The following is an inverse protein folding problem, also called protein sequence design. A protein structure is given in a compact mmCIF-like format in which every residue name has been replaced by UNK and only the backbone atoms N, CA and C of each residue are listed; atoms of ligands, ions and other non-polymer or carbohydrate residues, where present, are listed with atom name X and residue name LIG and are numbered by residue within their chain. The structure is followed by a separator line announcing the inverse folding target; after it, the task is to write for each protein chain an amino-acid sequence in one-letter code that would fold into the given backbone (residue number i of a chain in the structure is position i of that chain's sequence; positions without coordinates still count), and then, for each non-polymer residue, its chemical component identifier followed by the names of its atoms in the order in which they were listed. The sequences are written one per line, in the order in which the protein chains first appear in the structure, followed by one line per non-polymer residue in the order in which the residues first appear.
data_IF_640697481713
#
_entry.id   IF_640697481713
#
_cell.length_a   1.000
_cell.length_b   1.000
_cell.length_c   1.000
_cell.angle_alpha   90.00
_cell.angle_beta   90.00
_cell.angle_gamma   90.00
#
_symmetry.space_group_name_H-M   'P 1'
#
loop_
_entity.id
_entity.type
_entity.pdbx_description
1 polymer ?
#
# COMPACT_ATOMS: atom_id res chain seq x y z
N UNK A 1 12.08 -31.56 -7.91
CA UNK A 1 11.11 -30.58 -7.00
C UNK A 1 12.49 -29.57 -6.57
N UNK A 2 12.17 -28.74 -6.54
CA UNK A 2 12.87 -27.27 -5.80
C UNK A 2 12.82 -27.47 -4.21
N UNK A 3 13.40 -27.38 -3.59
CA UNK A 3 13.42 -28.09 -2.01
C UNK A 3 13.44 -26.45 -1.73
N UNK A 4 12.21 -26.26 -0.47
CA UNK A 4 11.88 -25.05 0.55
C UNK A 4 13.19 -25.23 1.00
N UNK A 5 13.52 -23.72 1.42
CA UNK A 5 15.11 -23.42 2.46
C UNK A 5 14.40 -22.03 2.57
N UNK A 6 15.06 -22.09 4.41
CA UNK A 6 14.88 -21.08 5.25
C UNK A 6 16.56 -20.97 6.01
N UNK A 7 16.55 -19.50 6.73
CA UNK A 7 17.61 -19.96 7.68
C UNK A 7 16.71 -18.52 8.53
N UNK A 8 17.29 -18.05 10.16
CA UNK A 8 17.30 -17.21 10.43
C UNK A 8 18.85 -16.78 11.38
N UNK A 9 19.19 -15.27 11.06
CA UNK A 9 20.35 -14.79 12.09
C UNK A 9 19.51 -13.85 12.61
N UNK A 10 20.38 -14.09 14.09
CA UNK A 10 20.16 -13.45 15.03
C UNK A 10 21.31 -12.08 15.55
N UNK A 11 21.06 -10.54 16.15
CA UNK A 11 22.55 -10.06 16.11
C UNK A 11 23.44 -10.22 14.88
N UNK A 12 23.36 -10.50 14.25
CA UNK A 12 24.77 -10.92 12.80
C UNK A 12 24.65 -12.22 13.14
N UNK A 13 24.02 -13.41 13.91
CA UNK A 13 24.88 -14.76 14.21
C UNK A 13 23.82 -15.36 13.55
N UNK A 14 24.24 -16.53 12.75
CA UNK A 14 23.28 -17.47 12.58
C UNK A 14 22.65 -18.01 14.24
N UNK A 15 21.42 -18.28 13.85
CA UNK A 15 20.21 -18.62 15.07
C UNK A 15 19.59 -19.96 14.87
N UNK A 16 19.24 -20.05 13.68
CA UNK A 16 18.58 -20.74 12.98
C UNK A 16 19.76 -21.48 11.71
N UNK A 17 20.01 -22.18 11.63
CA UNK A 17 21.09 -22.47 10.48
C UNK A 17 19.84 -23.07 9.45
N UNK A 18 20.78 -23.16 8.10
CA UNK A 18 19.77 -23.47 6.97
C UNK A 18 18.83 -24.99 7.09
N UNK A 19 18.01 -24.80 6.90
CA UNK A 19 16.99 -25.51 7.29
C UNK A 19 16.39 -25.85 5.75
N UNK A 20 16.26 -27.32 4.86
CA UNK A 20 15.63 -27.92 3.85
C UNK A 20 15.20 -29.16 3.96
N UNK A 21 14.09 -29.53 3.34
CA UNK A 21 13.34 -30.85 3.06
C UNK A 21 12.59 -31.15 4.19
N UNK A 22 12.04 -32.80 4.79
CA UNK A 22 10.54 -32.74 5.28
C UNK A 22 11.03 -32.55 6.37
N UNK A 23 12.00 -32.64 7.46
CA UNK A 23 12.48 -33.08 8.71
C UNK A 23 12.86 -31.11 8.58
N UNK A 24 12.95 -30.52 8.54
CA UNK A 24 12.81 -28.45 8.97
C UNK A 24 12.18 -28.13 10.17
N UNK A 25 12.79 -27.42 10.54
CA UNK A 25 12.35 -27.23 11.77
C UNK A 25 10.50 -26.21 10.97
N UNK A 26 9.43 -26.35 11.93
CA UNK A 26 8.21 -25.63 11.29
C UNK A 26 8.55 -23.87 11.72
N UNK A 27 8.05 -23.24 10.65
CA UNK A 27 8.04 -21.88 10.60
C UNK A 27 6.60 -21.27 9.16
N UNK A 28 6.40 -20.07 10.19
CA UNK A 28 5.29 -19.73 8.76
C UNK A 28 5.65 -17.95 9.28
N UNK A 29 5.78 -17.37 8.00
CA UNK A 29 5.51 -16.13 8.03
C UNK A 29 4.83 -15.18 6.98
N UNK A 30 4.79 -14.25 7.36
CA UNK A 30 4.42 -12.92 6.16
C UNK A 30 5.50 -12.15 6.47
N UNK A 31 5.63 -11.20 5.10
CA UNK A 31 6.56 -10.58 5.27
C UNK A 31 5.76 -9.18 4.32
N UNK A 32 5.29 -8.22 4.72
CA UNK A 32 4.61 -7.00 3.71
C UNK A 32 5.43 -6.22 3.21
N UNK A 33 6.34 -5.88 1.78
CA UNK A 33 6.99 -4.57 1.64
C UNK A 33 5.72 -3.86 1.07
N UNK A 34 5.84 -2.88 0.72
CA UNK A 34 5.32 -1.69 0.75
C UNK A 34 5.41 -0.36 0.66
N UNK A 35 6.26 0.42 -0.51
CA UNK A 35 6.52 1.75 0.15
C UNK A 35 5.39 3.02 0.45
N UNK A 36 4.68 2.73 0.70
CA UNK A 36 3.28 3.40 1.77
C UNK A 36 3.92 3.79 2.81
N UNK A 37 4.26 2.93 3.52
CA UNK A 37 4.55 2.49 5.10
C UNK A 37 6.40 3.18 5.18
N UNK A 38 6.91 3.34 4.71
CA UNK A 38 8.97 3.95 4.07
C UNK A 38 9.52 2.43 5.01
N UNK A 39 8.53 1.55 5.76
CA UNK A 39 9.25 0.28 6.07
C UNK A 39 8.39 -0.75 5.46
N UNK A 40 9.33 -1.95 6.18
CA UNK A 40 8.38 -3.39 5.59
C UNK A 40 8.04 -3.75 7.03
N UNK A 41 7.32 -4.98 7.40
CA UNK A 41 6.51 -5.47 8.26
C UNK A 41 6.86 -7.04 8.31
N UNK A 42 7.51 -7.44 9.25
CA UNK A 42 7.31 -9.20 9.48
C UNK A 42 6.58 -9.92 10.38
N UNK A 43 5.45 -10.73 10.21
CA UNK A 43 5.72 -11.52 11.57
C UNK A 43 5.78 -13.20 10.98
N UNK A 44 6.80 -13.37 12.02
CA UNK A 44 7.80 -14.37 12.07
C UNK A 44 7.24 -15.81 13.30
N UNK A 45 6.19 -16.93 12.79
CA UNK A 45 6.42 -17.48 13.81
C UNK A 45 7.36 -19.17 13.70
N UNK A 46 8.09 -19.06 14.90
CA UNK A 46 9.00 -20.20 15.04
C UNK A 46 7.95 -21.24 15.99
N UNK A 47 8.18 -22.81 15.62
CA UNK A 47 7.40 -23.48 16.34
C UNK A 47 8.60 -24.26 17.42
N UNK A 48 7.87 -24.71 18.57
CA UNK A 48 8.30 -25.93 19.17
C UNK A 48 9.84 -25.26 19.52
N UNK A 49 10.17 -24.43 19.65
CA UNK A 49 11.40 -23.64 20.40
C UNK A 49 11.72 -23.96 21.56
N UNK A 50 13.18 -24.43 21.73
CA UNK A 50 13.39 -24.59 23.26
C UNK A 50 12.69 -23.83 24.44
N UNK A 51 12.83 -23.99 25.55
CA UNK A 51 12.19 -23.16 26.72
C UNK A 51 13.64 -21.70 26.95
N UNK A 52 14.68 -21.90 26.43
CA UNK A 52 16.14 -21.41 26.70
C UNK A 52 16.32 -20.41 25.88
N UNK A 53 15.86 -20.53 24.55
CA UNK A 53 15.75 -19.83 23.46
C UNK A 53 15.03 -18.52 23.45
N UNK A 54 15.72 -17.70 23.83
CA UNK A 54 15.07 -16.32 23.74
C UNK A 54 15.84 -15.29 22.97
N UNK A 55 14.63 -14.85 22.17
CA UNK A 55 15.17 -13.33 21.12
C UNK A 55 14.58 -12.46 21.88
N UNK A 56 15.67 -11.61 22.17
CA UNK A 56 15.24 -10.23 22.96
C UNK A 56 14.27 -9.40 21.51
N UNK A 57 13.38 -8.42 22.51
CA UNK A 57 13.14 -7.35 21.76
C UNK A 57 14.23 -6.44 21.45
N UNK A 58 14.34 -5.93 20.32
CA UNK A 58 15.20 -4.93 19.46
C UNK A 58 16.39 -5.49 18.96
N UNK A 59 16.16 -6.93 19.17
CA UNK A 59 17.91 -7.99 18.23
C UNK A 59 17.53 -7.48 16.91
N UNK A 60 18.45 -7.63 16.23
CA UNK A 60 18.38 -7.44 14.90
C UNK A 60 18.28 -8.60 14.25
N UNK A 61 17.52 -8.92 12.91
CA UNK A 61 16.88 -9.96 12.42
C UNK A 61 16.88 -10.61 10.78
N UNK A 62 17.95 -11.06 10.45
CA UNK A 62 17.42 -11.70 8.63
C UNK A 62 17.03 -12.97 8.63
N UNK A 63 16.06 -12.71 8.33
CA UNK A 63 15.12 -13.73 7.65
C UNK A 63 14.83 -14.09 5.88
N UNK A 64 15.85 -15.04 6.14
CA UNK A 64 16.15 -15.48 4.49
C UNK A 64 15.64 -16.98 4.01
N UNK A 65 15.01 -16.82 3.23
CA UNK A 65 14.12 -17.74 2.36
C UNK A 65 13.89 -17.41 1.06
N UNK A 66 13.34 -19.24 0.40
CA UNK A 66 13.90 -19.35 -1.19
C UNK A 66 13.21 -20.85 -1.48
N UNK A 67 14.41 -21.46 -2.56
CA UNK A 67 14.28 -22.53 -3.39
C UNK A 67 15.94 -22.90 -2.83
N UNK A 68 16.32 -24.09 -2.78
CA UNK A 68 17.96 -24.44 -2.98
C UNK A 68 18.70 -24.38 -4.11
N UNK A 69 18.01 -23.55 -4.47
CA UNK A 69 18.93 -22.87 -6.25
C UNK A 69 18.57 -21.52 -6.03
N UNK A 70 17.90 -20.56 -5.35
CA UNK A 70 17.66 -19.40 -5.34
C UNK A 70 17.19 -18.83 -3.37
N UNK A 71 18.35 -18.85 -2.57
CA UNK A 71 17.78 -18.39 -1.45
C UNK A 71 18.74 -17.12 -1.04
N UNK A 72 17.98 -16.21 -0.48
CA UNK A 72 18.54 -15.18 0.15
C UNK A 72 17.43 -14.58 1.20
N UNK A 73 17.71 -12.90 1.87
CA UNK A 73 17.47 -12.47 2.71
C UNK A 73 15.79 -11.95 1.84
N UNK A 74 14.62 -11.96 2.54
CA UNK A 74 13.81 -11.71 1.97
C UNK A 74 13.37 -10.69 3.14
N UNK A 75 13.54 -10.38 4.31
CA UNK A 75 13.42 -9.79 5.44
C UNK A 75 14.61 -9.21 6.13
N UNK A 76 14.92 -8.34 6.26
CA UNK A 76 16.41 -7.65 7.25
C UNK A 76 15.65 -6.92 8.24
N UNK A 77 15.77 -6.40 9.26
CA UNK A 77 15.40 -5.06 10.62
C UNK A 77 15.56 -5.94 12.07
N UNK A 78 14.69 -4.94 12.91
CA UNK A 78 14.87 -5.37 14.17
C UNK A 78 13.20 -6.24 14.74
N UNK A 79 13.64 -6.86 15.92
CA UNK A 79 12.26 -7.70 16.48
C UNK A 79 11.90 -6.55 17.16
N UNK A 80 10.42 -6.25 17.19
CA UNK A 80 9.61 -5.19 18.07
C UNK A 80 9.23 -6.00 19.23
N UNK A 81 8.11 -7.05 19.02
CA UNK A 81 7.68 -7.91 20.23
C UNK A 81 8.19 -9.37 19.32
N UNK A 82 8.56 -9.88 20.92
CA UNK A 82 8.55 -11.46 20.92
C UNK A 82 7.05 -11.59 22.14
N UNK A 83 6.54 -12.49 21.35
CA UNK A 83 5.29 -12.82 22.32
C UNK A 83 5.77 -14.85 22.13
N UNK A 84 4.93 -15.44 23.25
CA UNK A 84 4.94 -16.95 23.54
C UNK A 84 3.35 -17.30 23.29
N UNK A 85 3.41 -18.01 22.36
CA UNK A 85 1.87 -18.39 22.07
C UNK A 85 1.32 -19.89 21.92
N UNK A 86 0.21 -20.17 21.67
CA UNK A 86 -0.02 -21.83 22.21
C UNK A 86 -1.73 -21.28 21.67
N UNK A 87 -1.80 -22.16 20.62
CA UNK A 87 -3.21 -22.48 20.33
C UNK A 87 -4.06 -23.34 20.55
N UNK A 88 -5.13 -22.91 21.03
CA UNK A 88 -6.16 -23.48 21.83
C UNK A 88 -6.10 -25.62 21.37
N UNK A 89 -5.93 -26.06 22.34
CA UNK A 89 -6.21 -27.42 22.13
C UNK A 89 -4.64 -28.47 21.04
N UNK A 90 -3.43 -27.25 20.87
CA UNK A 90 -2.92 -27.43 20.02
C UNK A 90 -1.57 -28.20 20.89
N UNK A 91 -0.54 -29.07 21.00
CA UNK A 91 0.63 -29.24 21.23
C UNK A 91 1.45 -28.51 21.28
N UNK A 92 1.90 -27.59 20.21
CA UNK A 92 2.79 -26.33 19.61
C UNK A 92 3.23 -25.30 20.19
N UNK A 93 4.25 -25.04 20.39
CA UNK A 93 4.75 -24.17 20.97
C UNK A 93 5.08 -22.77 20.05
N UNK A 94 4.29 -21.84 20.34
CA UNK A 94 4.60 -20.48 19.06
C UNK A 94 5.81 -19.65 19.62
N UNK A 95 6.76 -18.84 19.11
CA UNK A 95 7.76 -17.94 19.26
C UNK A 95 7.14 -17.08 18.05
N UNK A 96 6.45 -16.05 18.57
CA UNK A 96 5.97 -15.27 17.39
C UNK A 96 6.87 -13.90 17.40
N UNK A 97 7.51 -13.43 16.44
CA UNK A 97 8.12 -12.15 16.40
C UNK A 97 7.28 -11.14 15.54
N UNK A 98 7.09 -10.01 15.89
CA UNK A 98 6.59 -8.95 15.14
C UNK A 98 7.98 -8.03 15.26
N UNK A 99 7.87 -7.70 13.65
CA UNK A 99 9.10 -7.38 13.03
C UNK A 99 9.09 -6.31 12.24
N UNK A 100 10.17 -5.26 12.25
CA UNK A 100 9.54 -4.19 11.17
C UNK A 100 11.40 -4.06 10.75
N UNK A 101 11.62 -3.25 9.37
CA UNK A 101 12.58 -2.84 8.92
C UNK A 101 13.07 -1.45 9.02
N UNK A 102 13.98 -0.62 8.71
CA UNK A 102 14.62 0.14 9.75
C UNK A 102 15.44 0.19 10.95
N UNK A 103 15.48 1.44 11.00
CA UNK A 103 16.34 1.70 12.51
C UNK A 103 15.25 1.27 13.80
N UNK A 104 15.74 0.95 15.13
CA UNK A 104 15.01 1.29 15.88
C UNK A 104 14.94 2.33 16.35
N UNK A 105 13.45 2.38 17.29
CA UNK A 105 12.85 3.99 16.89
C UNK A 105 13.86 4.92 18.54
N UNK A 106 14.99 4.81 18.71
CA UNK A 106 15.50 5.25 19.92
C UNK A 106 16.93 5.42 18.83
N UNK A 107 16.95 4.88 17.72
CA UNK A 107 18.49 5.76 16.90
C UNK A 107 18.19 6.02 15.94
N UNK A 108 16.90 6.87 15.69
CA UNK A 108 16.63 7.64 14.85
C UNK A 108 18.15 8.82 14.54
N UNK A 109 18.70 8.62 13.37
CA UNK A 109 19.77 9.35 12.74
C UNK A 109 19.31 10.97 12.64
N UNK A 110 19.62 11.86 13.03
CA UNK A 110 19.65 13.19 12.62
C UNK A 110 20.84 13.63 11.64
N UNK A 111 20.09 14.36 10.38
CA UNK A 111 21.17 14.94 9.75
C UNK A 111 21.10 16.41 9.52
N UNK A 112 22.37 16.95 9.68
CA UNK A 112 22.45 18.53 10.17
C UNK A 112 23.32 18.94 8.41
N UNK A 113 22.52 19.03 7.23
CA UNK A 113 23.14 19.58 6.22
C UNK A 113 22.63 20.32 5.23
N UNK A 114 23.33 20.99 4.53
CA UNK A 114 23.33 22.34 3.83
C UNK A 114 23.12 22.17 2.20
N UNK A 115 22.49 22.20 1.32
CA UNK A 115 22.34 22.72 0.01
C UNK A 115 22.23 24.06 -0.64
N UNK A 116 23.37 24.14 -1.47
CA UNK A 116 23.04 25.54 -2.38
C UNK A 116 21.83 25.25 -3.47
N UNK A 117 21.34 26.81 -4.12
CA UNK A 117 20.81 27.16 -5.22
C UNK A 117 21.46 26.24 -6.38
N UNK A 118 20.50 25.38 -7.65
CA UNK A 118 21.16 24.58 -8.12
C UNK A 118 21.52 22.92 -7.79
N UNK A 119 21.43 23.14 -6.64
CA UNK A 119 21.68 21.62 -6.08
C UNK A 119 20.37 20.34 -6.42
N UNK A 120 20.44 18.80 -6.77
CA UNK A 120 19.55 18.07 -7.59
C UNK A 120 19.13 17.32 -6.45
N UNK A 121 17.93 16.75 -6.41
CA UNK A 121 17.15 16.18 -5.19
C UNK A 121 17.83 14.84 -5.02
N UNK A 122 18.13 14.23 -6.31
CA UNK A 122 19.18 13.04 -5.80
C UNK A 122 20.56 13.40 -4.91
N UNK A 123 21.13 14.16 -5.31
CA UNK A 123 22.52 14.52 -4.43
C UNK A 123 21.80 14.79 -3.06
N UNK A 124 20.61 15.21 -2.59
CA UNK A 124 19.55 15.39 -1.36
C UNK A 124 20.11 14.14 -0.85
N UNK A 125 18.85 13.39 -1.77
CA UNK A 125 18.72 12.20 -0.98
C UNK A 125 19.96 11.15 -0.97
N UNK A 126 21.01 11.18 -1.62
CA UNK A 126 22.35 10.43 -1.53
C UNK A 126 22.73 10.81 -0.26
N UNK A 127 23.19 11.94 -0.26
CA UNK A 127 23.29 12.79 1.00
C UNK A 127 22.91 11.92 2.47
N UNK A 128 21.15 12.35 2.61
CA UNK A 128 20.83 12.12 3.24
C UNK A 128 21.03 10.17 3.85
N UNK A 129 21.02 9.27 2.95
CA UNK A 129 21.28 8.21 2.94
C UNK A 129 22.70 7.71 3.55
N UNK A 130 23.66 8.73 3.32
CA UNK A 130 24.96 8.65 3.63
C UNK A 130 25.16 9.00 5.38
N UNK A 131 24.70 10.05 5.46
CA UNK A 131 24.55 10.07 6.72
C UNK A 131 23.45 9.41 7.56
N UNK A 132 22.03 8.19 7.09
CA UNK A 132 22.03 7.37 7.44
C UNK A 132 22.88 5.32 7.46
N UNK A 133 24.13 5.67 7.25
CA UNK A 133 24.89 4.79 6.87
C UNK A 133 24.25 3.88 6.11
N UNK A 134 23.16 3.95 5.08
CA UNK A 134 22.79 3.25 3.90
C UNK A 134 23.04 3.23 3.06
N UNK A 135 22.86 1.79 1.57
CA UNK A 135 23.28 1.73 0.13
C UNK A 135 21.69 2.47 -0.38
N UNK A 136 21.79 2.84 -1.42
CA UNK A 136 20.49 3.56 -2.37
C UNK A 136 20.51 3.06 -3.21
N UNK A 137 19.41 3.01 -3.55
CA UNK A 137 19.12 2.39 -4.57
C UNK A 137 18.00 3.11 -5.78
N UNK A 138 18.65 3.96 -6.46
CA UNK A 138 17.63 5.02 -7.13
C UNK A 138 18.32 5.28 -8.46
N UNK A 139 17.20 5.14 -9.67
CA UNK A 139 17.25 5.17 -10.76
C UNK A 139 17.01 6.72 -11.38
N UNK A 140 18.23 7.32 -11.86
CA UNK A 140 18.05 8.54 -12.05
C UNK A 140 17.71 9.33 -12.94
N UNK A 141 17.37 8.27 -14.10
CA UNK A 141 16.27 8.93 -15.18
C UNK A 141 14.95 8.98 -14.71
N UNK A 142 14.36 8.59 -13.89
CA UNK A 142 13.19 9.13 -13.25
C UNK A 142 13.32 10.45 -12.91
N UNK A 143 14.29 11.15 -12.51
CA UNK A 143 14.29 12.35 -11.78
C UNK A 143 15.47 12.86 -13.01
N UNK A 144 15.52 12.91 -14.17
CA UNK A 144 16.05 13.69 -15.36
C UNK A 144 15.41 15.11 -15.54
N UNK A 145 13.73 14.92 -15.48
CA UNK A 145 13.01 16.41 -15.73
C UNK A 145 12.63 17.36 -14.68
N UNK A 146 13.30 16.68 -13.27
CA UNK A 146 12.93 17.56 -11.71
C UNK A 146 13.89 18.28 -11.94
N UNK A 147 13.11 19.50 -11.42
CA UNK A 147 14.25 20.95 -11.58
C UNK A 147 14.89 20.94 -10.33
N UNK A 148 16.12 21.17 -10.46
CA UNK A 148 17.27 21.39 -9.34
C UNK A 148 16.43 22.26 -8.56
N UNK A 149 17.26 22.53 -7.50
CA UNK A 149 16.97 23.60 -6.29
C UNK A 149 16.64 24.80 -6.55
N UNK A 150 15.63 26.07 -6.50
CA UNK A 150 15.26 26.82 -6.84
C UNK A 150 15.67 28.25 -5.67
N UNK A 151 15.89 27.23 -4.79
CA UNK A 151 16.90 28.25 -3.42
C UNK A 151 17.77 27.27 -2.53
N UNK A 152 18.42 27.83 -1.78
CA UNK A 152 19.19 26.90 -0.98
C UNK A 152 18.25 26.18 -0.01
N UNK A 153 18.51 24.91 0.36
CA UNK A 153 17.73 23.94 1.23
C UNK A 153 18.85 23.44 2.81
N UNK A 154 18.02 23.54 3.98
CA UNK A 154 18.72 23.19 4.47
C UNK A 154 18.06 22.10 5.14
N UNK A 155 18.46 20.83 5.69
CA UNK A 155 17.78 20.19 6.35
C UNK A 155 18.90 19.66 7.40
N UNK A 156 17.76 19.72 8.72
CA UNK A 156 18.56 19.43 10.37
C UNK A 156 16.78 18.65 11.04
N UNK A 157 17.26 17.64 11.43
CA UNK A 157 16.77 16.88 11.95
C UNK A 157 16.76 15.23 11.95
N UNK A 158 15.71 14.72 11.54
CA UNK A 158 15.04 13.23 11.77
C UNK A 158 14.91 13.16 9.90
N UNK A 159 16.20 12.27 9.58
CA UNK A 159 16.04 11.64 8.21
C UNK A 159 14.86 11.28 7.71
N UNK A 160 13.97 10.36 8.36
CA UNK A 160 12.57 9.62 7.58
C UNK A 160 11.81 10.74 7.52
N UNK A 161 11.97 11.36 8.11
CA UNK A 161 10.88 13.27 8.38
C UNK A 161 11.50 14.00 6.62
N UNK A 162 13.09 14.11 6.78
CA UNK A 162 13.23 15.06 5.79
C UNK A 162 12.78 14.13 4.55
N UNK A 163 13.08 13.25 4.65
CA UNK A 163 12.96 12.01 3.08
C UNK A 163 11.20 12.12 2.51
N UNK A 164 10.44 11.91 3.87
CA UNK A 164 9.32 12.14 3.75
C UNK A 164 8.81 13.61 2.84
N UNK A 165 9.21 14.38 3.15
CA UNK A 165 9.33 16.16 2.95
C UNK A 165 9.55 15.98 1.37
N UNK A 166 10.67 15.76 0.68
CA UNK A 166 11.48 15.55 0.01
C UNK A 166 10.65 14.56 -0.96
N UNK A 167 9.75 13.60 -0.88
CA UNK A 167 8.70 12.53 -1.57
C UNK A 167 8.18 13.10 -1.92
N UNK A 168 7.09 13.84 -0.78
CA UNK A 168 5.82 15.27 -0.75
C UNK A 168 6.10 15.83 -1.86
N UNK A 169 7.18 16.71 -2.05
CA UNK A 169 7.61 17.52 -2.77
C UNK A 169 8.08 17.24 -4.08
N UNK A 170 8.54 16.21 -4.50
CA UNK A 170 9.59 15.91 -5.41
C UNK A 170 8.24 14.34 -6.02
N UNK A 171 7.52 14.09 -5.67
CA UNK A 171 6.63 13.16 -5.90
C UNK A 171 7.22 11.95 -6.55
N UNK A 172 7.95 11.04 -5.31
CA UNK A 172 8.77 10.06 -5.30
C UNK A 172 7.99 9.13 -4.11
N UNK A 173 8.22 7.62 -4.24
CA UNK A 173 7.94 6.92 -2.96
C UNK A 173 9.36 6.57 -2.78
N UNK A 174 10.04 6.25 -1.16
CA UNK A 174 11.04 5.76 -0.70
C UNK A 174 10.24 4.79 0.70
N UNK A 175 11.45 3.55 0.80
CA UNK A 175 11.23 3.25 1.79
C UNK A 175 13.04 2.34 2.15
N UNK A 176 12.59 1.63 3.11
CA UNK A 176 13.31 0.89 3.43
C UNK A 176 13.59 -1.06 3.65
N UNK A 177 14.11 -1.25 2.60
CA UNK A 177 14.19 -2.59 1.81
C UNK A 177 15.65 -3.10 2.52
N UNK A 178 15.44 -4.46 3.20
CA UNK A 178 16.59 -5.24 2.96
C UNK A 178 18.06 -4.30 3.63
N UNK A 179 17.73 -3.38 4.55
CA UNK A 179 18.98 -3.24 4.72
C UNK A 179 19.46 -1.85 3.65
N UNK A 180 18.78 -1.32 2.70
CA UNK A 180 18.88 -0.46 1.68
C UNK A 180 17.74 0.34 1.94
N UNK A 181 18.02 1.81 1.30
CA UNK A 181 17.13 2.72 0.69
C UNK A 181 16.65 2.45 -0.50
N UNK A 182 15.46 2.46 -0.63
CA UNK A 182 14.85 2.36 -2.04
C UNK A 182 14.47 3.53 -2.61
N UNK A 183 14.26 3.91 -3.66
CA UNK A 183 13.75 5.47 -4.00
C UNK A 183 13.13 4.80 -5.55
N UNK A 184 11.79 5.41 -5.79
CA UNK A 184 11.06 5.10 -7.41
C UNK A 184 9.91 6.09 -7.16
N UNK A 185 9.81 6.39 -8.78
CA UNK A 185 8.33 6.99 -8.95
C UNK A 185 8.01 6.19 -9.81
N UNK A 186 6.92 5.13 -8.77
CA UNK A 186 5.95 4.17 -9.76
C UNK A 186 5.76 4.27 -10.88
N UNK A 187 5.33 6.03 -11.37
CA UNK A 187 4.28 5.74 -12.33
C UNK A 187 5.67 5.61 -13.93
N UNK A 188 6.73 6.48 -13.48
CA UNK A 188 8.07 6.25 -14.12
C UNK A 188 8.16 4.96 -14.83
N UNK A 189 8.94 4.86 -16.04
CA UNK A 189 9.46 3.85 -16.53
C UNK A 189 10.62 3.79 -15.66
N UNK A 190 11.34 2.34 -15.40
CA UNK A 190 12.38 1.91 -14.66
C UNK A 190 13.39 0.95 -15.60
N UNK A 191 14.88 1.07 -15.11
CA UNK A 191 15.93 0.89 -16.05
C UNK A 191 16.29 -0.58 -15.37
N UNK A 192 15.78 -1.05 -14.92
CA UNK A 192 16.66 -2.33 -14.03
C UNK A 192 15.58 -3.64 -14.96
N UNK A 193 16.22 -4.54 -14.43
CA UNK A 193 16.12 -6.06 -15.38
C UNK A 193 14.58 -6.43 -15.19
N UNK A 194 14.02 -6.90 -16.42
CA UNK A 194 12.65 -7.41 -16.22
C UNK A 194 12.73 -9.08 -15.71
N UNK A 195 12.22 -9.10 -15.04
CA UNK A 195 11.63 -10.74 -14.23
C UNK A 195 10.70 -11.03 -14.90
N UNK A 196 11.01 -12.15 -16.06
CA UNK A 196 9.86 -13.02 -16.48
C UNK A 196 8.66 -13.75 -15.80
N UNK A 197 7.62 -13.08 -15.98
CA UNK A 197 6.71 -14.42 -14.98
C UNK A 197 5.11 -14.78 -15.89
N UNK A 198 5.35 -16.49 -16.21
CA UNK A 198 4.28 -16.77 -16.80
C UNK A 198 4.37 -18.53 -16.16
N UNK A 199 3.67 -19.42 -16.93
CA UNK A 199 3.68 -21.02 -16.44
C UNK A 199 4.63 -21.57 -16.19
N UNK A 200 5.79 -21.39 -16.67
CA UNK A 200 7.27 -21.78 -16.48
C UNK A 200 7.85 -21.11 -15.76
N UNK A 201 8.17 -20.11 -15.30
CA UNK A 201 8.90 -19.27 -14.78
C UNK A 201 8.72 -18.80 -13.03
N UNK A 202 7.25 -19.62 -12.85
CA UNK A 202 6.70 -20.21 -11.77
C UNK A 202 5.45 -19.04 -11.06
N UNK A 203 5.12 -19.05 -11.65
CA UNK A 203 3.69 -17.89 -11.87
C UNK A 203 2.41 -19.44 -11.24
N UNK A 204 1.72 -18.36 -10.00
CA UNK A 204 1.17 -19.86 -9.36
C UNK A 204 -0.47 -19.32 -9.81
N UNK A 205 -1.40 -20.06 -10.00
CA UNK A 205 -2.55 -19.72 -10.30
C UNK A 205 -2.60 -18.89 -11.93
N UNK A 206 -3.82 -17.84 -11.84
CA UNK A 206 -3.38 -16.94 -12.81
C UNK A 206 -2.98 -15.48 -12.13
N UNK A 207 -2.74 -14.28 -13.40
CA UNK A 207 -3.01 -13.13 -12.75
C UNK A 207 -4.42 -12.64 -12.40
N UNK A 208 -4.29 -11.39 -11.99
CA UNK A 208 -5.65 -10.42 -11.94
C UNK A 208 -5.07 -9.39 -12.26
N UNK A 209 -6.20 -8.88 -13.46
CA UNK A 209 -6.23 -7.62 -13.87
C UNK A 209 -6.45 -6.15 -13.02
N UNK A 210 -5.99 -5.49 -12.22
CA UNK A 210 -6.38 -4.60 -11.17
C UNK A 210 -5.80 -2.94 -11.44
N UNK A 211 -6.62 -2.05 -10.37
CA UNK A 211 -6.57 -1.03 -10.93
C UNK A 211 -7.47 -0.35 -12.01
N UNK A 212 -8.67 -0.73 -12.40
CA UNK A 212 -10.08 0.23 -13.08
C UNK A 212 -10.18 -0.86 -14.91
N UNK A 213 -10.95 -0.50 -14.94
CA UNK A 213 -11.56 -0.79 -16.45
C UNK A 213 -9.85 -1.10 -18.11
N UNK A 214 -9.20 0.02 -17.83
CA UNK A 214 -7.98 0.17 -18.18
C UNK A 214 -7.11 -0.81 -17.61
N UNK A 215 -6.92 -1.80 -17.06
CA UNK A 215 -5.93 -2.82 -16.40
C UNK A 215 -4.58 -2.16 -16.13
N UNK A 216 -4.77 -1.27 -15.35
CA UNK A 216 -3.32 -0.51 -14.64
C UNK A 216 -2.33 -0.88 -14.16
N UNK A 217 -2.88 -1.89 -13.53
CA UNK A 217 -2.49 -3.17 -12.42
C UNK A 217 -2.62 -4.31 -12.86
N UNK A 218 -1.72 -5.27 -12.40
CA UNK A 218 -1.41 -6.43 -12.08
C UNK A 218 -1.03 -7.24 -10.37
N UNK A 219 -2.30 -8.11 -10.26
CA UNK A 219 -1.93 -8.66 -9.56
C UNK A 219 -1.70 -10.27 -9.35
N UNK A 220 -0.25 -10.91 -8.94
CA UNK A 220 0.52 -12.34 -9.76
C UNK A 220 1.02 -12.89 -8.50
N UNK A 221 0.71 -14.44 -8.01
CA UNK A 221 1.30 -14.62 -7.16
C UNK A 221 2.49 -15.82 -7.99
N UNK A 222 3.77 -15.55 -7.31
CA UNK A 222 4.86 -16.67 -8.23
C UNK A 222 5.29 -17.38 -6.78
N UNK A 223 5.85 -18.19 -7.07
CA UNK A 223 7.01 -19.10 -5.87
C UNK A 223 7.49 -17.85 -5.85
N UNK A 224 8.26 -18.51 -4.19
CA UNK A 224 8.92 -17.32 -3.34
C UNK A 224 10.39 -17.07 -4.02
N UNK A 225 10.53 -15.85 -4.16
CA UNK A 225 11.49 -15.08 -5.06
C UNK A 225 12.29 -14.54 -4.24
N UNK A 226 13.85 -14.55 -3.54
CA UNK A 226 14.15 -13.34 -3.02
C UNK A 226 15.38 -12.50 -3.71
N UNK A 227 14.96 -12.58 -4.91
CA UNK A 227 15.53 -11.83 -6.34
C UNK A 227 14.75 -10.41 -6.09
N UNK A 228 13.28 -10.42 -6.40
CA UNK A 228 12.31 -9.53 -6.50
C UNK A 228 12.57 -8.81 -4.87
N UNK A 229 12.36 -7.18 -5.54
CA UNK A 229 12.27 -6.23 -6.01
C UNK A 229 11.46 -5.18 -5.82
N UNK A 230 11.31 -4.21 -4.97
CA UNK A 230 10.52 -3.56 -4.97
C UNK A 230 10.37 -2.21 -6.05
N UNK A 231 12.35 -2.20 -6.45
CA UNK A 231 12.07 -1.06 -7.55
C UNK A 231 12.36 -1.67 -8.61
N UNK A 232 11.98 -3.50 -8.74
CA UNK A 232 12.20 -4.49 -9.84
C UNK A 232 10.76 -4.15 -11.01
N UNK A 233 11.23 -5.16 -12.18
CA UNK A 233 9.85 -5.25 -13.00
C UNK A 233 9.35 -6.47 -13.14
N UNK A 234 8.12 -6.57 -14.11
CA UNK A 234 8.08 -7.98 -14.48
C UNK A 234 7.36 -7.73 -15.48
N UNK A 235 7.78 -9.10 -16.24
CA UNK A 235 7.20 -9.20 -17.74
C UNK A 235 6.07 -10.20 -17.54
N UNK A 236 4.65 -9.73 -17.43
CA UNK A 236 3.65 -10.90 -17.11
C UNK A 236 3.15 -11.38 -18.70
N UNK A 237 3.49 -12.40 -18.24
CA UNK A 237 2.46 -13.70 -19.64
C UNK A 237 1.65 -14.85 -19.49
N UNK A 238 0.52 -14.48 -19.13
CA UNK A 238 -0.45 -15.52 -18.97
C UNK A 238 -1.66 -16.00 -20.41
N UNK A 239 -2.03 -17.36 -20.52
CA UNK A 239 -3.27 -17.24 -21.20
C UNK A 239 -4.62 -17.24 -20.81
N UNK A 240 -4.44 -17.02 -19.66
CA UNK A 240 -6.07 -16.48 -18.41
C UNK A 240 -5.57 -15.38 -17.60
N UNK A 241 -6.10 -14.61 -17.76
CA UNK A 241 -6.29 -13.66 -16.42
C UNK A 241 -7.68 -13.54 -16.05
N UNK A 242 -7.41 -13.45 -15.00
CA UNK A 242 -9.22 -12.92 -13.86
C UNK A 242 -8.81 -11.38 -14.32
N UNK A 243 -10.34 -10.76 -13.56
CA UNK A 243 -10.03 -9.28 -13.38
C UNK A 243 -10.66 -8.99 -12.13
N UNK A 244 -10.08 -7.68 -11.67
CA UNK A 244 -10.94 -7.14 -10.09
C UNK A 244 -12.44 -7.07 -10.95
N UNK A 245 -13.31 -7.71 -10.34
CA UNK A 245 -14.99 -7.73 -10.97
C UNK A 245 -15.23 -6.59 -10.13
N UNK A 246 -14.23 -5.81 -9.16
CA UNK A 246 -15.12 -4.46 -8.17
C UNK A 246 -15.71 -3.33 -9.17
N UNK A 247 -14.83 -3.01 -10.28
CA UNK A 247 -15.58 -2.11 -11.88
C UNK A 247 -16.19 -2.67 -12.34
N UNK A 248 -15.53 -4.44 -12.72
CA UNK A 248 -16.51 -4.66 -14.73
C UNK A 248 -17.95 -4.97 -13.81
N UNK A 249 -18.42 -4.94 -12.70
CA UNK A 249 -20.31 -4.83 -12.71
C UNK A 249 -20.85 -3.41 -13.42
N UNK A 250 -19.83 -2.62 -13.27
CA UNK A 250 -20.23 -0.71 -13.39
C UNK A 250 -19.77 -0.30 -14.77
N UNK A 251 -18.48 -0.37 -15.44
CA UNK A 251 -17.93 -0.34 -16.31
C UNK A 251 -17.47 -1.49 -17.30
N UNK A 252 -17.97 -1.24 -18.43
CA UNK A 252 -17.05 -2.37 -19.67
C UNK A 252 -15.62 -1.97 -19.75
N UNK A 253 -14.84 -3.04 -19.62
CA UNK A 253 -13.23 -2.95 -20.26
C UNK A 253 -13.23 -2.43 -21.37
N UNK A 254 -12.19 -1.31 -21.43
CA UNK A 254 -12.03 -0.23 -21.85
C UNK A 254 -10.37 -0.62 -22.54
N UNK A 255 -10.17 -0.55 -23.77
CA UNK A 255 -8.93 -0.71 -24.22
C UNK A 255 -8.22 -2.25 -23.85
N UNK A 256 -7.01 -2.23 -23.73
CA UNK A 256 -6.21 -3.52 -23.90
C UNK A 256 -5.98 -4.12 -22.79
N UNK A 257 -7.26 -4.22 -21.93
CA UNK A 257 -7.09 -4.72 -20.64
C UNK A 257 -6.65 -6.31 -20.42
N UNK A 258 -5.02 -6.44 -20.97
CA UNK A 258 -5.00 -8.04 -20.57
C UNK A 258 -3.97 -7.74 -19.38
N UNK A 259 -3.52 -8.57 -18.81
CA UNK A 259 -2.78 -9.24 -17.75
C UNK A 259 -1.28 -9.14 -17.83
N UNK A 260 -1.18 -8.96 -19.69
CA UNK A 260 -0.17 -9.40 -20.23
C UNK A 260 1.14 -8.09 -20.90
N UNK A 261 1.96 -8.13 -20.02
CA UNK A 261 3.45 -6.74 -20.21
C UNK A 261 3.89 -6.63 -19.15
N UNK A 262 4.69 -5.37 -19.53
CA UNK A 262 5.54 -4.78 -18.58
C UNK A 262 5.02 -4.09 -17.31
N UNK A 263 5.10 -4.54 -15.85
CA UNK A 263 4.77 -3.79 -14.95
C UNK A 263 6.10 -3.42 -13.87
N UNK A 264 6.01 -2.37 -13.54
CA UNK A 264 6.75 -1.95 -12.27
C UNK A 264 6.15 -2.72 -10.87
N UNK A 265 7.38 -3.17 -10.60
CA UNK A 265 6.57 -4.07 -8.61
C UNK A 265 6.36 -2.43 -7.76
N UNK A 266 5.29 -2.52 -7.43
CA UNK A 266 4.60 -1.15 -6.56
C UNK A 266 4.66 -1.89 -4.84
N UNK A 267 4.00 -3.30 -4.76
CA UNK A 267 3.96 -3.59 -3.50
C UNK A 267 4.50 -5.32 -3.97
N UNK A 268 4.81 -5.73 -2.47
CA UNK A 268 5.16 -7.18 -2.74
C UNK A 268 5.49 -7.82 -1.06
N UNK A 269 4.39 -8.97 -1.43
CA UNK A 269 4.39 -9.79 -0.28
C UNK A 269 5.02 -11.68 0.04
N UNK A 270 6.23 -11.91 1.37
CA UNK A 270 6.28 -13.16 0.81
C UNK A 270 5.63 -13.77 2.62
N UNK A 271 5.07 -14.90 1.91
CA UNK A 271 4.15 -15.85 2.78
C UNK A 271 4.69 -17.06 2.40
N UNK A 272 4.83 -17.83 3.52
CA UNK A 272 5.55 -19.11 3.89
C UNK A 272 5.03 -20.02 5.28
N UNK A 273 4.65 -21.15 4.96
CA UNK A 273 4.57 -22.31 6.46
C UNK A 273 5.37 -23.50 5.38
N UNK A 274 6.48 -23.65 5.87
CA UNK A 274 7.23 -24.52 5.70
C UNK A 274 6.52 -26.42 5.83
N UNK A 275 5.50 -26.04 6.30
CA UNK A 275 4.58 -27.42 6.00
C UNK A 275 3.34 -27.29 5.57
N UNK A 276 2.87 -26.65 5.43
CA UNK A 276 1.74 -26.42 3.89
C UNK A 276 1.98 -25.86 2.57
N UNK A 277 1.06 -25.62 1.81
CA UNK A 277 1.50 -25.60 0.53
C UNK A 277 1.82 -23.57 0.39
N UNK A 278 1.91 -23.36 1.58
CA UNK A 278 1.92 -21.95 1.28
C UNK A 278 3.63 -21.16 1.09
N UNK A 279 4.40 -21.25 0.02
CA UNK A 279 5.65 -20.49 -0.43
C UNK A 279 5.84 -19.96 -1.23
N UNK A 280 5.32 -18.39 -1.14
CA UNK A 280 5.23 -17.51 -2.25
C UNK A 280 5.25 -16.01 -2.31
N UNK A 281 5.52 -15.65 -3.08
CA UNK A 281 5.71 -14.00 -3.52
C UNK A 281 4.57 -13.73 -4.41
N UNK A 282 3.39 -12.80 -3.56
CA UNK A 282 2.51 -12.21 -3.94
C UNK A 282 3.25 -10.51 -4.84
N UNK A 283 3.06 -10.72 -6.10
CA UNK A 283 3.42 -9.30 -6.54
C UNK A 283 2.07 -7.99 -6.87
N UNK A 284 2.02 -7.21 -6.56
CA UNK A 284 1.16 -5.77 -7.05
C UNK A 284 1.82 -4.84 -7.91
N UNK A 285 1.78 -5.41 -9.13
CA UNK A 285 2.55 -4.14 -10.30
C UNK A 285 1.80 -3.29 -10.87
N UNK A 286 2.47 -2.51 -11.26
CA UNK A 286 1.59 -1.23 -12.17
C UNK A 286 2.42 -1.08 -13.76
N UNK A 287 1.21 -0.65 -14.17
CA UNK A 287 2.08 -0.23 -16.12
C UNK A 287 2.72 1.30 -15.45
N UNK A 288 3.95 1.25 -16.63
CA UNK A 288 4.41 2.68 -16.45
C UNK A 288 3.89 3.63 -17.16
N UNK A 289 3.54 4.94 -16.85
CA UNK A 289 3.45 5.49 -17.54
C UNK A 289 1.36 6.07 -16.90
N UNK A 290 0.81 5.48 -16.35
CA UNK A 290 -0.23 4.87 -15.69
C UNK A 290 -0.67 6.25 -14.63
N UNK A 291 -0.08 6.89 -14.64
CA UNK A 291 -0.05 8.59 -13.51
C UNK A 291 -1.07 8.81 -14.63
N UNK A 292 -2.50 9.21 -13.75
CA UNK A 292 -3.25 10.31 -14.38
C UNK A 292 -2.87 11.31 -14.86
N UNK A 293 -2.86 11.70 -16.19
CA UNK A 293 -2.53 13.03 -16.81
C UNK A 293 -3.76 13.68 -16.32
N UNK A 294 -2.70 15.36 -15.41
CA UNK A 294 -4.11 16.03 -15.22
C UNK A 294 -4.71 16.68 -16.67
N UNK A 295 -4.46 16.27 -17.14
CA UNK A 295 -5.70 16.49 -18.51
C UNK A 295 -6.75 15.60 -19.50
N UNK A 296 -6.31 14.29 -18.54
CA UNK A 296 -7.68 12.93 -18.91
C UNK A 296 -8.78 13.21 -17.19
N UNK A 297 -8.52 14.40 -16.35
CA UNK A 297 -9.52 14.37 -15.36
C UNK A 297 -10.64 14.99 -16.17
N UNK A 298 -11.98 14.27 -15.93
CA UNK A 298 -13.12 14.90 -16.61
C UNK A 298 -13.45 16.18 -17.30
N UNK A 299 -12.92 16.32 -18.37
CA UNK A 299 -12.42 17.50 -19.33
C UNK A 299 -14.37 18.19 -19.45
N UNK A 300 -15.04 19.68 -19.47
CA UNK A 300 -16.19 20.27 -19.57
C UNK A 300 -16.95 19.68 -20.75
N UNK A 301 -16.22 18.83 -21.77
CA UNK A 301 -16.84 18.30 -22.82
C UNK A 301 -17.47 17.15 -22.46
N UNK A 302 -17.28 16.27 -21.20
CA UNK A 302 -17.85 14.76 -20.72
C UNK A 302 -18.24 15.22 -19.11
N UNK A 303 -18.00 16.66 -18.81
CA UNK A 303 -17.62 16.92 -17.37
C UNK A 303 -19.30 16.95 -16.52
N UNK A 304 -20.10 15.70 -16.86
CA UNK A 304 -21.13 15.10 -15.97
C UNK A 304 -21.02 14.62 -14.57
N UNK A 305 -21.07 15.50 -13.60
CA UNK A 305 -21.10 14.69 -11.91
C UNK A 305 -22.12 13.82 -11.56
N UNK A 306 -21.59 12.66 -11.25
CA UNK A 306 -22.64 11.47 -11.02
C UNK A 306 -22.68 11.86 -9.62
N UNK A 307 -24.19 11.91 -9.18
CA UNK A 307 -25.35 12.68 -7.50
C UNK A 307 -25.06 14.42 -7.83
N UNK A 308 -24.47 14.79 -9.60
CA UNK A 308 -24.23 16.05 -9.87
C UNK A 308 -25.76 16.77 -9.68
N UNK A 309 -27.16 16.19 -9.94
CA UNK A 309 -28.44 16.72 -9.74
C UNK A 309 -29.40 17.09 -7.87
N UNK A 310 -28.58 16.31 -7.06
CA UNK A 310 -28.38 16.19 -5.62
C UNK A 310 -27.88 17.31 -4.70
N UNK A 311 -26.07 17.99 -5.69
CA UNK A 311 -25.83 19.18 -5.00
C UNK A 311 -25.66 20.55 -5.70
N UNK A 312 -25.72 21.98 -5.31
CA UNK A 312 -25.90 23.27 -6.23
C UNK A 312 -24.38 22.90 -7.61
N UNK A 313 -24.49 23.79 -7.94
CA UNK A 313 -23.63 24.09 -8.86
C UNK A 313 -22.42 24.69 -8.44
N UNK A 314 -22.03 25.31 -7.13
CA UNK A 314 -21.15 25.72 -6.65
C UNK A 314 -20.46 24.58 -6.03
N UNK A 315 -20.86 23.73 -6.06
CA UNK A 315 -20.22 22.44 -4.80
C UNK A 315 -19.94 21.22 -6.35
N UNK A 316 -20.68 21.34 -7.34
CA UNK A 316 -19.76 20.80 -8.46
C UNK A 316 -19.01 21.54 -9.33
N UNK A 317 -18.88 22.97 -8.89
CA UNK A 317 -17.52 23.18 -9.78
C UNK A 317 -16.17 23.22 -8.55
N UNK A 318 -16.58 23.13 -7.56
CA UNK A 318 -15.50 23.03 -6.45
C UNK A 318 -14.65 21.65 -6.62
N UNK A 319 -15.67 20.60 -6.66
CA UNK A 319 -15.19 19.08 -6.80
C UNK A 319 -14.43 18.96 -8.02
N UNK A 320 -14.36 19.52 -9.34
CA UNK A 320 -13.96 19.18 -10.39
C UNK A 320 -12.60 20.12 -10.44
N UNK A 321 -12.43 21.50 -9.81
CA UNK A 321 -11.19 22.14 -9.25
C UNK A 321 -10.61 20.99 -8.25
N UNK A 322 -10.89 20.43 -7.37
CA UNK A 322 -9.86 19.71 -6.36
C UNK A 322 -10.06 18.59 -7.12
N UNK A 323 -10.54 17.99 -7.73
CA UNK A 323 -9.97 16.98 -8.78
C UNK A 323 -8.77 17.05 -9.73
N UNK A 324 -8.89 18.34 -10.59
CA UNK A 324 -7.63 18.90 -11.17
C UNK A 324 -6.62 18.98 -10.29
N UNK A 325 -6.40 19.37 -9.36
CA UNK A 325 -5.36 19.93 -8.35
C UNK A 325 -4.81 18.40 -8.00
N UNK A 326 -5.81 17.39 -7.40
CA UNK A 326 -4.87 15.96 -6.83
C UNK A 326 -4.97 14.94 -8.08
N UNK A 327 -5.31 15.33 -9.03
CA UNK A 327 -5.49 14.20 -10.09
C UNK A 327 -6.10 13.25 -10.08
N UNK A 328 -6.96 13.50 -9.15
CA UNK A 328 -8.56 12.05 -8.74
C UNK A 328 -9.79 12.55 -9.89
N UNK A 329 -10.50 11.37 -10.57
CA UNK A 329 -11.25 11.78 -10.97
C UNK A 329 -12.73 12.01 -10.12
N UNK A 330 -13.40 13.07 -10.19
CA UNK A 330 -14.41 13.68 -9.61
C UNK A 330 -15.23 13.13 -9.41
N UNK A 331 -16.11 12.13 -9.96
CA UNK A 331 -16.69 10.93 -10.14
C UNK A 331 -16.46 9.83 -9.12
N UNK A 332 -15.41 10.03 -8.45
CA UNK A 332 -14.88 9.20 -7.28
C UNK A 332 -14.71 9.55 -6.16
N UNK A 333 -14.68 11.37 -5.79
CA UNK A 333 -14.97 11.93 -4.87
C UNK A 333 -16.29 11.93 -4.57
N UNK A 334 -17.67 12.14 -5.58
CA UNK A 334 -18.92 12.08 -5.71
C UNK A 334 -19.60 10.73 -5.20
N UNK A 335 -18.79 9.32 -5.60
CA UNK A 335 -19.35 8.33 -5.21
C UNK A 335 -18.85 8.21 -3.77
N UNK A 336 -17.52 8.63 -2.98
CA UNK A 336 -17.10 8.67 -1.71
C UNK A 336 -18.34 9.01 -0.78
N UNK A 337 -18.38 10.45 -1.78
CA UNK A 337 -19.39 11.37 -0.56
C UNK A 337 -20.38 11.06 -0.27
N UNK A 338 -21.31 10.40 -1.31
CA UNK A 338 -22.97 10.02 -1.71
C UNK A 338 -22.84 8.96 -0.71
N UNK A 339 -21.71 8.04 -1.03
CA UNK A 339 -21.97 6.45 0.16
C UNK A 339 -21.94 6.87 1.75
N UNK A 340 -20.85 8.19 2.08
CA UNK A 340 -20.25 8.35 3.38
C UNK A 340 -21.65 9.26 3.79
N UNK A 341 -22.79 9.41 3.08
CA UNK A 341 -23.89 10.45 3.58
C UNK A 341 -24.71 9.71 3.53
N UNK A 342 -24.55 8.88 3.35
CA UNK A 342 -26.58 7.92 2.73
C UNK A 342 -26.87 9.26 1.54
N UNK A 343 -25.78 9.19 0.77
CA UNK A 343 -26.77 10.29 -0.75
C UNK A 343 -26.92 11.52 -0.07
N UNK A 344 -26.69 11.63 0.88
CA UNK A 344 -27.58 13.31 1.23
C UNK A 344 -26.58 14.53 0.77
N UNK A 345 -24.98 14.31 0.40
CA UNK A 345 -24.17 15.34 0.49
C UNK A 345 -24.23 16.46 1.34
N UNK A 346 -24.87 15.98 3.06
CA UNK A 346 -25.07 17.14 4.12
C UNK A 346 -23.83 17.40 4.84
N UNK A 347 -23.02 17.93 5.18
CA UNK A 347 -22.02 18.68 5.78
C UNK A 347 -22.04 18.02 7.35
N UNK A 348 -23.31 17.62 7.83
CA UNK A 348 -23.67 17.62 9.24
C UNK A 348 -24.21 15.80 8.94
N UNK A 349 -23.85 15.28 8.30
CA UNK A 349 -24.20 13.52 8.05
C UNK A 349 -22.99 13.30 9.20
N UNK A 350 -23.85 12.15 10.08
CA UNK A 350 -22.96 11.54 11.20
C UNK A 350 -23.01 10.31 11.54
N UNK A 351 -22.53 9.61 11.72
CA UNK A 351 -22.51 8.04 11.85
C UNK A 351 -23.04 7.51 13.57
N UNK A 352 -24.17 6.99 13.07
CA UNK A 352 -24.51 6.91 14.92
C UNK A 352 -23.31 6.04 15.67
N UNK A 353 -23.50 6.48 16.92
CA UNK A 353 -21.72 5.48 17.69
C UNK A 353 -20.64 5.94 17.39
N UNK A 354 -20.44 6.89 16.35
CA UNK A 354 -19.06 7.48 16.27
C UNK A 354 -18.90 9.18 16.45
N UNK A 355 -17.52 9.74 15.92
CA UNK A 355 -17.69 11.15 15.60
C UNK A 355 -17.31 11.72 14.33
N UNK A 356 -17.47 10.44 13.35
CA UNK A 356 -17.74 10.58 11.89
C UNK A 356 -18.71 11.39 11.52
N UNK A 357 -18.26 12.20 11.24
CA UNK A 357 -18.67 13.79 10.65
C UNK A 357 -18.94 14.09 9.38
N UNK A 358 -19.58 14.63 8.35
CA UNK A 358 -19.85 15.36 7.21
C UNK A 358 -19.05 14.83 6.30
N UNK A 359 -18.56 14.95 4.67
CA UNK A 359 -19.16 14.14 3.09
C UNK A 359 -18.30 13.42 4.03
N UNK A 360 -16.98 13.11 4.17
CA UNK A 360 -16.13 12.15 4.01
C UNK A 360 -16.04 11.24 5.35
N UNK A 361 -17.25 11.43 5.87
CA UNK A 361 -17.21 10.54 7.82
C UNK A 361 -15.73 11.22 8.15
N UNK A 362 -15.34 12.87 8.65
CA UNK A 362 -14.06 13.22 9.24
C UNK A 362 -14.39 12.77 10.82
N UNK A 363 -13.78 11.80 11.50
CA UNK A 363 -13.63 11.28 12.34
C UNK A 363 -12.37 12.44 12.99
N UNK A 364 -12.82 12.52 14.69
CA UNK A 364 -12.41 13.73 15.54
C UNK A 364 -10.86 13.97 15.24
N UNK A 365 -10.28 13.19 15.64
CA UNK A 365 -8.84 13.19 15.21
C UNK A 365 -7.87 13.87 13.91
N UNK A 366 -8.93 13.48 12.08
CA UNK A 366 -8.31 13.82 11.36
C UNK A 366 -9.35 15.34 10.94
N UNK A 367 -10.21 15.75 12.15
CA UNK A 367 -10.73 17.31 11.86
C UNK A 367 -9.89 17.96 12.48
N UNK A 368 -9.15 17.43 14.15
CA UNK A 368 -7.81 18.29 14.25
C UNK A 368 -6.70 18.25 13.55
N UNK A 369 -7.10 17.18 12.47
CA UNK A 369 -5.26 17.28 12.07
C UNK A 369 -5.11 18.45 10.92
N UNK A 370 -6.34 18.68 10.56
CA UNK A 370 -6.60 19.57 9.60
C UNK A 370 -7.24 21.06 9.51
N UNK A 371 -6.56 21.33 11.67
CA UNK A 371 -6.79 22.62 12.13
C UNK A 371 -8.66 22.61 12.31
N UNK A 372 -9.38 22.09 12.47
CA UNK A 372 -11.07 22.07 12.97
C UNK A 372 -11.60 20.60 13.58
N UNK A 373 -12.55 20.57 14.07
CA UNK A 373 -13.30 20.21 14.47
C UNK A 373 -14.83 19.01 14.00
N UNK A 374 -15.03 18.16 14.40
CA UNK A 374 -16.19 17.87 13.71
C UNK A 374 -17.60 18.62 13.71
N UNK A 375 -17.57 19.29 15.42
CA UNK A 375 -18.35 20.41 15.01
C UNK A 375 -18.73 21.35 14.42
N UNK A 376 -17.48 21.64 14.31
CA UNK A 376 -17.05 22.58 13.32
C UNK A 376 -17.69 22.50 11.90
N UNK A 377 -16.89 21.34 11.39
CA UNK A 377 -17.48 20.75 10.11
C UNK A 377 -18.73 20.45 10.07
N UNK A 378 -19.75 20.45 10.20
CA UNK A 378 -21.10 19.84 11.13
C UNK A 378 -22.22 21.35 10.41
N UNK A 379 -21.49 22.31 10.96
CA UNK A 379 -22.05 23.79 11.00
C UNK A 379 -21.30 24.77 9.64
N UNK A 380 -20.62 24.11 8.41
CA UNK A 380 -20.05 24.61 7.45
C UNK A 380 -21.42 24.25 6.48
N UNK A 381 -21.12 25.27 5.12
CA UNK A 381 -21.94 24.76 3.86
C UNK A 381 -21.11 23.64 3.71
N UNK A 382 -22.01 22.64 2.67
CA UNK A 382 -20.89 21.70 1.98
C UNK A 382 -20.14 22.17 1.02
N UNK A 383 -20.43 23.17 0.49
CA UNK A 383 -18.83 23.94 -0.98
C UNK A 383 -17.84 24.13 0.32
N UNK A 384 -17.76 24.78 1.90
CA UNK A 384 -16.75 25.15 2.36
C UNK A 384 -16.12 23.49 2.98
N UNK A 385 -17.01 22.95 3.41
CA UNK A 385 -16.84 21.71 3.92
C UNK A 385 -15.42 20.79 2.86
N UNK A 386 -15.85 21.14 1.33
CA UNK A 386 -15.04 21.10 0.25
C UNK A 386 -13.39 21.50 0.49
N UNK A 387 -12.81 22.03 0.77
CA UNK A 387 -12.01 22.31 1.17
C UNK A 387 -10.86 21.32 2.07
N UNK A 388 -11.26 21.05 3.06
CA UNK A 388 -10.89 20.18 3.99
C UNK A 388 -11.11 18.79 2.88
N UNK A 389 -12.25 18.04 2.57
CA UNK A 389 -12.39 16.76 1.41
C UNK A 389 -10.84 17.71 0.49
N UNK A 390 -10.49 18.70 0.05
CA UNK A 390 -9.15 18.14 -0.67
C UNK A 390 -7.96 18.59 0.14
N UNK A 391 -7.91 18.83 1.18
CA UNK A 391 -6.76 18.98 2.33
C UNK A 391 -6.76 17.69 2.94
N UNK A 392 -7.55 16.76 2.79
CA UNK A 392 -7.42 15.29 3.58
C UNK A 392 -7.05 14.34 2.58
N UNK A 393 -7.32 14.92 0.79
CA UNK A 393 -7.21 14.04 -0.41
C UNK A 393 -5.80 14.30 -0.74
N UNK A 394 -4.82 15.63 -0.16
CA UNK A 394 -3.63 16.05 -0.35
C UNK A 394 -2.46 15.08 -0.21
N UNK A 395 -2.61 14.14 0.95
CA UNK A 395 -1.33 13.31 1.03
C UNK A 395 -1.63 12.06 0.14
N UNK A 396 -2.58 11.85 -0.25
CA UNK A 396 -2.83 11.05 -1.30
C UNK A 396 -2.73 11.12 -3.08
N UNK A 397 -2.30 12.03 -3.41
CA UNK A 397 -1.80 13.04 -4.27
C UNK A 397 -1.23 11.93 -5.43
N UNK A 398 -1.26 11.74 -6.53
CA UNK A 398 -0.82 10.64 -7.44
C UNK A 398 -0.54 9.23 -6.88
N UNK A 399 -1.06 8.78 -5.86
CA UNK A 399 -1.53 7.42 -5.02
C UNK A 399 -2.98 6.73 -5.67
N UNK A 400 -4.03 7.31 -5.59
CA UNK A 400 -5.63 6.96 -5.68
C UNK A 400 -5.11 6.73 -7.36
N UNK A 401 -5.65 5.35 -7.75
CA UNK A 401 -5.77 5.07 -9.29
C UNK A 401 -7.04 4.38 -9.97
N UNK A 402 -7.80 4.19 -8.96
CA UNK A 402 -9.42 3.79 -8.87
C UNK A 402 -10.04 4.40 -7.83
N UNK A 403 -11.60 4.15 -8.00
CA UNK A 403 -12.73 4.54 -7.35
C UNK A 403 -12.44 3.68 -5.91
N UNK A 404 -11.66 2.44 -5.80
CA UNK A 404 -11.67 1.46 -4.76
C UNK A 404 -10.54 2.07 -3.69
N UNK A 405 -9.67 2.88 -4.29
CA UNK A 405 -8.59 3.87 -3.75
C UNK A 405 -9.31 5.21 -2.61
N UNK A 406 -9.47 5.34 -3.64
CA UNK A 406 -10.42 7.09 -2.95
C UNK A 406 -11.26 6.50 -2.33
N UNK A 407 -11.95 5.09 -2.12
CA UNK A 407 -12.84 5.14 -0.75
C UNK A 407 -11.56 4.92 0.13
N UNK A 408 -11.00 3.87 0.23
CA UNK A 408 -9.79 3.04 0.69
C UNK A 408 -9.35 4.33 1.47
N UNK A 409 -8.64 5.34 0.95
CA UNK A 409 -8.10 6.53 1.85
C UNK A 409 -9.22 7.04 2.97
N UNK A 410 -10.29 6.86 3.28
CA UNK A 410 -11.50 7.26 3.69
C UNK A 410 -11.80 5.80 5.08
N UNK A 411 -11.63 4.58 4.56
CA UNK A 411 -12.04 3.62 5.03
C UNK A 411 -10.72 3.18 6.13
N UNK A 412 -9.78 2.83 5.14
CA UNK A 412 -8.74 2.14 5.60
C UNK A 412 -7.62 2.45 5.01
N UNK A 413 -6.74 3.48 5.13
CA UNK A 413 -5.30 4.23 4.24
C UNK A 413 -4.63 2.69 3.95
N UNK A 414 -4.37 1.91 5.15
CA UNK A 414 -3.40 1.23 4.41
C UNK A 414 -3.76 -0.14 3.15
N UNK A 415 -4.86 -0.19 3.09
CA UNK A 415 -5.22 -0.91 1.55
C UNK A 415 -5.72 -0.17 0.47
N UNK A 416 -4.86 0.96 0.51
CA UNK A 416 -5.06 1.88 -0.29
C UNK A 416 -3.29 1.42 -1.52
N UNK A 417 -4.09 1.33 -2.67
CA UNK A 417 -3.32 0.29 -3.80
C UNK A 417 -3.09 -1.18 -3.94
N UNK A 418 -3.24 -1.68 -2.53
CA UNK A 418 -3.63 -3.16 -2.74
C UNK A 418 -4.23 -3.72 -3.58
N UNK A 419 -4.33 -5.19 -3.82
CA UNK A 419 -5.10 -6.25 -4.38
C UNK A 419 -6.83 -6.11 -3.54
N UNK A 420 -7.37 -6.61 -4.44
CA UNK A 420 -8.88 -6.69 -4.10
C UNK A 420 -8.37 -8.14 -2.96
N UNK A 421 -7.86 -9.17 -2.75
CA UNK A 421 -7.45 -10.15 -2.25
C UNK A 421 -6.76 -9.72 -0.98
N UNK A 422 -6.64 -8.52 -0.64
CA UNK A 422 -5.73 -8.54 0.27
C UNK A 422 -7.17 -8.39 1.78
N UNK A 423 -6.63 -9.42 2.80
CA UNK A 423 -7.42 -9.54 3.25
C UNK A 423 -7.23 -8.19 4.50
N UNK A 424 -8.09 -7.29 4.97
CA UNK A 424 -7.99 -6.14 5.48
C UNK A 424 -8.03 -6.78 7.54
N UNK A 425 -9.26 -7.82 7.55
CA UNK A 425 -9.71 -7.90 9.04
C UNK A 425 -10.05 -9.06 9.01
N UNK A 426 -9.66 -9.99 9.98
CA UNK A 426 -10.59 -11.18 10.21
C UNK A 426 -11.40 -11.08 11.63
N UNK A 427 -12.12 -11.96 11.39
CA UNK A 427 -13.19 -12.41 12.78
C UNK A 427 -12.52 -12.92 13.90
N UNK A 428 -11.84 -13.76 13.69
CA UNK A 428 -11.76 -15.09 14.68
C UNK A 428 -9.82 -14.95 14.96
N UNK A 429 -9.51 -14.11 14.23
CA UNK A 429 -7.84 -14.38 14.05
C UNK A 429 -7.29 -12.75 13.67
N UNK A 430 -5.51 -13.04 14.52
CA UNK A 430 -5.37 -11.58 13.77
C UNK A 430 -5.38 -10.50 15.23
N UNK A 431 -4.37 -9.12 14.47
CA UNK A 431 -4.93 -8.16 15.69
C UNK A 431 -6.25 -7.47 15.47
N UNK A 432 -6.96 -7.58 14.27
CA UNK A 432 -7.97 -6.61 13.71
C UNK A 432 -9.47 -6.88 13.86
N UNK A 433 -9.43 -7.40 15.10
CA UNK A 433 -11.07 -7.74 15.25
C UNK A 433 -11.98 -7.36 15.39
N UNK A 434 -11.65 -5.76 16.06
CA UNK A 434 -12.65 -4.88 16.10
C UNK A 434 -12.72 -4.31 15.32
N UNK A 435 -11.95 -3.72 14.25
CA UNK A 435 -12.09 -3.17 12.92
C UNK A 435 -13.09 -4.43 12.20
N UNK A 436 -12.72 -5.22 12.01
CA UNK A 436 -13.39 -6.66 11.59
C UNK A 436 -15.72 -6.33 12.35
N UNK A 437 -15.13 -5.98 13.77
CA UNK A 437 -16.52 -5.86 14.41
C UNK A 437 -17.34 -4.86 14.04
N UNK A 438 -16.89 -3.56 14.15
CA UNK A 438 -17.36 -2.53 13.79
C UNK A 438 -17.90 -2.46 11.94
N UNK A 439 -17.04 -3.37 11.48
CA UNK A 439 -17.28 -2.84 9.78
C UNK A 439 -17.74 -4.63 9.25
N UNK A 440 -18.36 -5.52 10.20
CA UNK A 440 -18.72 -6.63 10.03
C UNK A 440 -19.98 -6.47 8.39
N UNK A 441 -20.88 -5.33 8.43
CA UNK A 441 -21.41 -4.92 7.45
C UNK A 441 -20.64 -5.47 5.93
N UNK A 442 -19.86 -5.13 6.15
CA UNK A 442 -19.01 -5.54 4.56
C UNK A 442 -18.58 -6.42 4.53
N UNK A 443 -18.75 -7.75 5.02
CA UNK A 443 -18.38 -9.24 4.86
C UNK A 443 -19.75 -9.93 4.28
N UNK A 444 -19.55 -9.82 2.97
CA UNK A 444 -20.26 -10.21 1.99
C UNK A 444 -21.03 -11.63 1.64
N UNK A 445 -19.66 -12.54 1.94
CA UNK A 445 -19.54 -13.80 1.35
C UNK A 445 -20.12 -14.52 3.12
N UNK A 446 -19.73 -13.98 4.55
CA UNK A 446 -19.89 -14.04 5.75
C UNK A 446 -19.03 -15.61 6.05
N UNK A 447 -17.97 -15.38 5.42
CA UNK A 447 -16.69 -16.50 5.81
C UNK A 447 -15.97 -15.94 7.01
N UNK A 448 -16.00 -14.58 7.68
CA UNK A 448 -15.85 -14.85 8.51
C UNK A 448 -13.68 -13.19 8.57
N UNK A 449 -14.07 -13.30 7.00
CA UNK A 449 -12.83 -12.15 6.42
C UNK A 449 -13.68 -10.97 5.88
N UNK A 450 -12.75 -9.73 6.20
CA UNK A 450 -13.39 -8.53 5.07
C UNK A 450 -12.08 -8.67 4.19
N UNK A 451 -12.23 -8.86 2.92
CA UNK A 451 -10.80 -8.56 1.87
C UNK A 451 -11.28 -7.13 1.33
N UNK A 452 -10.65 -6.14 0.63
CA UNK A 452 -10.84 -5.39 0.22
C UNK A 452 -11.74 -5.08 -1.08
N UNK A 453 -12.15 -6.10 -1.57
CA UNK A 453 -12.93 -6.36 -2.92
C UNK A 453 -14.19 -6.33 -2.48
N UNK A 454 -14.56 -6.80 -1.36
CA UNK A 454 -15.75 -6.76 -0.43
C UNK A 454 -16.27 -5.05 -0.09
N UNK A 455 -14.97 -4.49 0.60
CA UNK A 455 -15.08 -3.48 1.26
C UNK A 455 -15.56 -2.33 0.17
N UNK A 456 -14.81 -2.56 -1.30
CA UNK A 456 -15.18 -1.48 -2.48
C UNK A 456 -16.64 -1.82 -3.00
N UNK A 457 -16.95 -2.85 -2.80
CA UNK A 457 -18.34 -2.97 -3.58
C UNK A 457 -19.26 -1.82 -3.23
N UNK A 458 -19.39 -1.86 -2.29
CA UNK A 458 -20.47 -0.79 -1.05
C UNK A 458 -19.99 0.84 -2.08
N UNK A 459 -19.00 1.35 -2.38
CA UNK A 459 -19.07 2.22 -3.22
C UNK A 459 -19.29 2.35 -4.56
N UNK A 460 -19.23 0.84 -5.33
CA UNK A 460 -19.58 1.17 -6.04
C UNK A 460 -20.75 0.82 -6.93
N UNK A 461 -21.72 0.23 -5.93
CA UNK A 461 -23.01 0.77 -5.66
C UNK A 461 -23.68 2.35 -5.14
N UNK A 462 -22.61 2.96 -4.94
CA UNK A 462 -22.90 3.85 -4.83
C UNK A 462 -22.87 5.22 -6.08
N UNK A 463 -21.73 4.66 -6.91
CA UNK A 463 -21.37 4.80 -8.33
C UNK A 463 -22.42 4.64 -9.27
N UNK A 464 -22.73 3.79 -9.27
CA UNK A 464 -24.00 3.41 -10.13
C UNK A 464 -25.28 3.90 -10.16
N UNK A 465 -25.74 4.40 -8.44
CA UNK A 465 -26.82 4.91 -7.97
C UNK A 465 -26.63 5.96 -8.38
N UNK A 466 -25.19 6.77 -8.35
CA UNK A 466 -25.22 8.34 -8.78
C UNK A 466 -25.49 8.63 -10.29
N UNK A 467 -25.47 7.60 -11.01
CA UNK A 467 -25.72 8.01 -12.32
C UNK A 467 -27.16 8.47 -12.73
N UNK A 468 -27.87 7.80 -12.30
CA UNK A 468 -29.21 8.45 -12.80
C UNK A 468 -29.62 9.91 -12.22
N UNK A 469 -28.93 10.35 -11.80
CA UNK A 469 -28.50 11.62 -10.65
C UNK A 469 -27.55 12.72 -11.54
N UNK A 470 -26.88 12.04 -12.98
CA UNK A 470 -25.45 12.57 -13.45
C UNK A 470 -26.24 14.11 -14.08
N UNK A 471 -25.15 14.83 -13.37
CA UNK A 471 -26.07 16.55 -14.03
C UNK A 471 -24.55 17.52 -13.97
#
# INVERSE_FOLDING_TARGET
MRQRVWSVDINGNPYISQQAGQRQFRIQFNVDISPGDAVSFADIRLYNMNKRSAIAQRSSIVLRAGYSDNIDAIFTGFVTNTLREREPGSPEIITRLICRSGQPATDRLSAQLSFGVGSRVEEVIRALARAWPLPVDIDNAQFADTPALTSGLVVDGDIPSAMADLAYAYKFEWMQDRGRIVVTKPNMPRSTTIVQVDQFSGMIGIPEVSRGPDGLGVFVAVQLSPSLRINGKINVESEFATFNTGNLFVSELSGDATANGEYNVLAMKHSGDSHSDQWRTEIDGLRAGTAPAATEVATSENGKLIWGARVEQAFRVKVREISGNLSIDPNWLMAVMGFETGYTFSPAARNPGSTATGLIQFVESTARSLGTSTAQLARMTAVRQLDYVEGYYRPYNGRIRNLGDAYLAVLWPSAVGRPDSYVMWERDSGPYQREYAANSGLDVNHDGVITRGEAVSSVNTSYMRGQQFMR
#
